data_IF_092424867242
#
_entry.id   IF_092424867242
#
_cell.length_a   1.000
_cell.length_b   1.000
_cell.length_c   1.000
_cell.angle_alpha   90.00
_cell.angle_beta   90.00
_cell.angle_gamma   90.00
#
_symmetry.space_group_name_H-M   'P 1'
#
loop_
_entity.id
_entity.type
_entity.pdbx_description
1 polymer ?
#
# COMPACT_ATOMS: atom_id res chain seq x y z
N UNK A 1 -8.69 -3.15 2.29
CA UNK A 1 -9.36 -2.18 1.19
C UNK A 1 -10.45 -2.53 0.47
N UNK A 2 -11.24 -1.71 0.24
CA UNK A 2 -12.98 -1.87 -0.66
C UNK A 2 -12.49 -1.65 -1.63
N UNK A 3 -13.50 -2.54 -2.62
CA UNK A 3 -13.59 -2.53 -4.30
C UNK A 3 -15.19 -1.77 -4.25
N UNK A 4 -15.31 -1.54 -5.33
CA UNK A 4 -16.67 -0.77 -5.94
C UNK A 4 -17.72 -1.61 -5.33
N UNK A 5 -17.73 -2.78 -5.40
CA UNK A 5 -18.57 -3.86 -5.17
C UNK A 5 -19.04 -3.64 -3.94
N UNK A 6 -18.27 -3.48 -3.06
CA UNK A 6 -18.42 -3.43 -1.50
C UNK A 6 -17.75 -4.92 -1.07
N UNK A 7 -16.85 -5.82 -1.92
CA UNK A 7 -15.54 -6.39 -1.35
C UNK A 7 -14.83 -5.82 -0.58
N UNK A 8 -14.12 -6.23 1.14
CA UNK A 8 -12.98 -5.73 1.42
C UNK A 8 -11.92 -7.03 1.40
N UNK A 9 -10.90 -6.70 1.02
CA UNK A 9 -9.85 -7.44 0.84
C UNK A 9 -8.80 -6.83 2.32
N UNK A 10 -8.63 -7.79 2.54
CA UNK A 10 -7.39 -7.58 4.10
C UNK A 10 -6.56 -8.59 4.06
N UNK A 11 -5.55 -8.11 4.68
CA UNK A 11 -4.11 -8.61 4.57
C UNK A 11 -4.07 -9.42 6.13
N UNK A 12 -2.87 -10.12 6.19
CA UNK A 12 -2.06 -10.35 7.68
C UNK A 12 -0.72 -10.75 7.17
N UNK A 13 -0.20 -10.23 7.92
CA UNK A 13 1.72 -11.06 7.96
C UNK A 13 1.38 -12.53 8.76
N UNK A 14 2.22 -13.26 8.15
CA UNK A 14 2.22 -14.73 8.24
C UNK A 14 3.45 -15.06 10.02
N UNK A 15 3.34 -14.19 10.18
CA UNK A 15 4.28 -14.56 11.88
C UNK A 15 4.05 -12.93 12.78
N UNK A 16 4.82 -13.33 13.45
CA UNK A 16 4.35 -12.39 15.22
C UNK A 16 5.28 -11.21 15.08
N UNK A 17 5.00 -10.47 14.50
CA UNK A 17 6.13 -8.87 14.29
C UNK A 17 6.35 -8.10 15.88
N UNK A 18 7.22 -7.53 15.93
CA UNK A 18 8.75 -7.61 15.93
C UNK A 18 8.87 -8.97 16.51
N UNK A 19 9.88 -9.87 15.77
CA UNK A 19 10.63 -10.96 16.62
C UNK A 19 10.64 -12.23 15.98
N UNK A 20 9.04 -12.51 15.55
CA UNK A 20 9.05 -14.01 15.11
C UNK A 20 9.60 -14.38 13.92
N UNK A 21 10.07 -15.81 13.13
CA UNK A 21 11.33 -16.23 12.46
C UNK A 21 9.68 -15.74 11.03
N UNK A 22 9.90 -15.19 9.84
CA UNK A 22 9.34 -14.80 8.91
C UNK A 22 8.70 -16.12 8.20
N UNK A 23 7.20 -15.50 7.97
CA UNK A 23 6.81 -16.29 7.31
C UNK A 23 5.56 -15.57 6.13
N UNK A 24 5.12 -16.07 5.18
CA UNK A 24 4.48 -15.28 4.35
C UNK A 24 3.09 -15.26 4.68
N UNK A 25 2.69 -14.27 4.54
CA UNK A 25 1.28 -13.24 4.78
C UNK A 25 0.02 -14.27 3.86
N UNK A 26 -1.24 -13.54 3.86
CA UNK A 26 -2.24 -14.00 3.07
C UNK A 26 -3.42 -12.75 2.92
N UNK A 27 -4.15 -12.47 1.59
CA UNK A 27 -5.35 -11.81 1.67
C UNK A 27 -6.45 -12.67 1.80
N UNK A 28 -7.48 -12.27 2.67
CA UNK A 28 -8.47 -12.80 2.71
C UNK A 28 -9.65 -11.68 1.74
N UNK A 29 -10.63 -11.92 1.48
CA UNK A 29 -11.81 -11.46 1.31
C UNK A 29 -12.70 -11.31 2.04
N UNK A 30 -13.30 -10.27 2.25
CA UNK A 30 -15.27 -10.44 3.14
C UNK A 30 -15.88 -10.15 1.93
N UNK A 31 -16.66 -10.72 2.17
CA UNK A 31 -17.59 -9.91 0.88
C UNK A 31 -18.87 -9.37 1.87
N UNK A 32 -19.80 -8.56 1.02
CA UNK A 32 -20.95 -7.73 1.63
C UNK A 32 -21.90 -8.90 2.42
N UNK A 33 -22.20 -9.78 2.27
CA UNK A 33 -23.47 -10.46 2.89
C UNK A 33 -22.05 -11.68 4.05
N UNK A 34 -20.96 -11.26 4.20
CA UNK A 34 -20.29 -11.63 5.51
C UNK A 34 -19.40 -12.63 5.06
N UNK A 35 -19.64 -13.57 4.26
CA UNK A 35 -18.64 -14.82 3.90
C UNK A 35 -17.47 -14.04 3.42
N UNK A 36 -16.41 -15.12 4.64
CA UNK A 36 -15.06 -14.74 4.73
C UNK A 36 -14.19 -15.96 3.75
N UNK A 37 -13.43 -15.64 3.15
CA UNK A 37 -12.61 -16.58 2.42
C UNK A 37 -10.67 -16.17 1.85
N UNK A 38 -9.89 -16.66 2.27
CA UNK A 38 -8.81 -16.32 1.80
C UNK A 38 -8.68 -16.59 0.38
N UNK A 39 -7.99 -15.31 -0.52
CA UNK A 39 -8.26 -15.28 -2.36
C UNK A 39 -6.68 -15.13 -2.80
N UNK A 40 -5.52 -14.71 -1.91
CA UNK A 40 -4.31 -15.27 -2.25
C UNK A 40 -2.97 -15.49 -0.86
N UNK A 41 -1.71 -16.14 -1.17
CA UNK A 41 -1.27 -16.57 -0.53
C UNK A 41 0.03 -16.70 -0.70
N UNK A 42 1.62 -16.53 0.22
CA UNK A 42 2.84 -16.08 -0.36
C UNK A 42 2.92 -15.19 -0.06
N UNK A 43 2.35 -14.05 0.64
CA UNK A 43 2.78 -12.47 0.23
C UNK A 43 3.49 -12.05 1.31
N UNK A 44 5.06 -11.46 0.92
CA UNK A 44 6.03 -11.34 1.98
C UNK A 44 5.65 -9.73 2.60
N UNK A 45 5.60 -10.07 3.59
CA UNK A 45 4.99 -8.83 4.60
C UNK A 45 3.98 -8.21 3.83
N UNK A 46 2.58 -8.37 3.60
CA UNK A 46 1.89 -7.29 2.92
C UNK A 46 1.52 -6.01 3.70
N UNK A 47 1.30 -5.19 3.08
CA UNK A 47 0.69 -3.92 3.53
C UNK A 47 -0.04 -3.05 3.14
N UNK A 48 -0.16 -1.88 2.31
CA UNK A 48 -0.74 -1.52 1.82
C UNK A 48 -1.38 -1.65 0.46
N UNK A 49 -2.70 -1.74 0.38
CA UNK A 49 -3.22 -1.82 -0.90
C UNK A 49 -4.02 -0.87 -1.61
N UNK A 50 -4.34 -0.67 -2.83
CA UNK A 50 -5.31 -0.11 -3.77
C UNK A 50 -6.24 -1.23 -5.05
N UNK A 51 -7.22 -0.51 -4.99
CA UNK A 51 -7.96 -1.18 -6.00
C UNK A 51 -8.05 -0.17 -7.28
N UNK A 52 -8.03 -0.46 -8.18
CA UNK A 52 -7.95 0.07 -9.56
C UNK A 52 -9.25 0.52 -9.97
N UNK A 53 -9.31 2.13 -10.18
CA UNK A 53 -10.97 2.97 -10.28
C UNK A 53 -11.78 1.68 -11.04
N UNK A 54 -11.54 1.35 -12.10
CA UNK A 54 -12.29 -0.02 -12.97
C UNK A 54 -12.33 -1.04 -12.34
N UNK A 55 -12.47 -1.31 -10.71
CA UNK A 55 -12.28 -2.49 -9.87
C UNK A 55 -11.79 -3.97 -10.34
N UNK A 56 -11.02 -3.12 -11.89
CA UNK A 56 -9.93 -4.83 -12.69
C UNK A 56 -8.46 -5.29 -12.02
N UNK A 57 -8.08 -4.29 -11.06
CA UNK A 57 -7.25 -4.81 -10.15
C UNK A 57 -6.50 -4.42 -8.85
N UNK A 58 -6.21 -5.27 -8.04
CA UNK A 58 -5.86 -4.88 -7.10
C UNK A 58 -4.15 -4.87 -7.20
N UNK A 59 -3.79 -3.76 -6.18
CA UNK A 59 -2.02 -3.35 -6.12
C UNK A 59 -1.81 -4.16 -4.26
N UNK A 60 -1.07 -4.43 -4.34
CA UNK A 60 -0.58 -4.83 -2.91
C UNK A 60 0.94 -4.49 -2.47
N UNK A 61 1.02 -3.76 -1.80
CA UNK A 61 2.81 -3.18 -1.16
C UNK A 61 3.00 -4.87 -0.45
N UNK A 62 4.62 -5.80 -0.94
CA UNK A 62 4.78 -6.44 -0.34
C UNK A 62 5.99 -5.76 0.52
N UNK A 63 6.26 -5.61 1.70
CA UNK A 63 7.38 -4.92 2.42
C UNK A 63 9.15 -5.62 2.30
N UNK A 64 8.45 -6.96 2.54
CA UNK A 64 9.83 -7.69 2.72
C UNK A 64 10.14 -8.41 1.39
N UNK A 65 8.79 -8.30 0.19
CA UNK A 65 9.69 -8.13 -1.04
C UNK A 65 10.06 -7.21 -1.93
N UNK A 66 10.38 -5.84 -1.41
CA UNK A 66 10.54 -5.36 -1.97
C UNK A 66 10.13 -4.79 -3.32
N UNK A 67 8.76 -5.18 -3.44
CA UNK A 67 7.64 -4.76 -4.60
C UNK A 67 6.22 -4.24 -4.51
N UNK A 68 6.03 -3.79 -5.73
CA UNK A 68 4.24 -4.03 -5.83
C UNK A 68 3.87 -4.84 -6.61
N UNK A 69 2.55 -5.79 -5.50
CA UNK A 69 2.17 -6.90 -6.41
C UNK A 69 0.76 -6.81 -7.06
N UNK A 70 0.54 -6.94 -8.44
CA UNK A 70 -0.70 -6.52 -8.89
C UNK A 70 -1.70 -8.49 -9.06
N UNK A 71 -2.70 -8.28 -9.17
CA UNK A 71 -3.79 -8.96 -8.96
C UNK A 71 -4.71 -8.68 -9.90
N UNK A 72 -5.21 -9.87 -10.59
CA UNK A 72 -6.96 -9.43 -11.36
C UNK A 72 -7.85 -9.39 -10.45
N UNK A 73 -8.95 -8.68 -10.26
CA UNK A 73 -10.13 -9.04 -9.60
C UNK A 73 -11.07 -9.54 -10.50
N UNK A 74 -11.22 -11.26 -10.33
CA UNK A 74 -12.60 -11.61 -10.68
C UNK A 74 -14.06 -10.47 -10.26
N UNK A 75 -14.77 -11.45 -11.02
CA UNK A 75 -16.67 -11.21 -10.79
C UNK A 75 -17.22 -11.45 -9.41
N UNK A 76 -16.19 -12.05 -9.07
CA UNK A 76 -16.96 -13.00 -7.36
C UNK A 76 -16.08 -12.03 -6.02
N UNK A 77 -15.00 -11.38 -6.40
CA UNK A 77 -13.77 -10.82 -5.64
C UNK A 77 -12.87 -11.66 -5.67
N UNK A 78 -12.19 -13.24 -6.29
CA UNK A 78 -10.97 -13.49 -6.03
C UNK A 78 -10.03 -13.40 -6.61
N UNK A 79 -8.78 -13.32 -6.69
CA UNK A 79 -7.28 -12.86 -7.03
C UNK A 79 -7.18 -13.55 -7.74
N UNK A 80 -6.48 -13.19 -9.25
CA UNK A 80 -5.89 -14.12 -9.84
C UNK A 80 -5.19 -13.03 -10.88
N UNK A 81 -3.90 -13.98 -11.82
CA UNK A 81 -2.97 -13.55 -12.56
C UNK A 81 -1.92 -13.17 -11.58
N UNK A 82 -1.47 -13.27 -10.53
CA UNK A 82 -0.74 -12.43 -9.83
C UNK A 82 0.83 -12.12 -10.49
N UNK A 83 1.29 -10.88 -10.43
CA UNK A 83 2.40 -10.37 -11.21
C UNK A 83 3.32 -9.17 -10.87
N UNK A 84 4.26 -9.23 -10.60
CA UNK A 84 4.88 -8.02 -10.07
C UNK A 84 4.22 -6.98 -10.99
N UNK A 85 4.08 -5.68 -10.44
CA UNK A 85 3.46 -4.57 -10.91
C UNK A 85 4.98 -3.63 -10.76
N UNK A 86 5.79 -3.45 -10.07
CA UNK A 86 6.91 -2.91 -9.64
C UNK A 86 7.94 -3.54 -9.11
N UNK A 87 9.00 -3.38 -9.24
CA UNK A 87 10.50 -3.78 -8.47
C UNK A 87 10.70 -2.73 -8.44
N UNK A 88 11.40 -2.78 -6.82
CA UNK A 88 11.34 -0.79 -6.12
C UNK A 88 12.95 -1.52 -5.64
N UNK A 89 13.77 -2.13 -6.14
CA UNK A 89 15.22 -1.93 -5.88
C UNK A 89 15.50 -1.30 -4.37
N UNK A 90 15.70 -1.66 -3.23
CA UNK A 90 15.81 -1.19 -2.14
C UNK A 90 14.60 -0.41 -1.20
N UNK A 91 13.85 -0.58 -2.08
CA UNK A 91 12.39 -0.15 -1.48
C UNK A 91 11.97 -0.52 -0.33
N UNK A 92 11.07 -0.73 0.73
CA UNK A 92 10.40 -1.22 1.50
C UNK A 92 8.48 -0.36 1.56
N UNK A 93 8.35 -0.50 0.72
CA UNK A 93 7.09 -0.23 0.48
C UNK A 93 5.84 -0.40 1.70
N UNK A 94 4.86 0.75 2.48
CA UNK A 94 4.27 0.39 3.65
C UNK A 94 2.92 0.79 2.69
N UNK A 95 2.18 1.92 3.20
CA UNK A 95 1.25 2.29 2.69
C UNK A 95 1.21 2.77 1.53
N UNK A 96 0.06 2.79 0.61
CA UNK A 96 0.57 3.12 -0.71
C UNK A 96 -0.86 3.76 -1.07
N UNK A 97 -1.02 4.84 -2.40
CA UNK A 97 -1.85 5.39 -2.91
C UNK A 97 -1.83 5.68 -4.47
N UNK A 98 -2.83 5.37 -5.53
CA UNK A 98 -2.90 5.57 -6.89
C UNK A 98 -3.43 6.69 -7.02
N UNK A 99 -2.81 7.52 -7.97
CA UNK A 99 -2.81 8.90 -8.81
C UNK A 99 -3.64 8.26 -10.06
N UNK A 100 -3.91 10.00 -10.34
CA UNK A 100 -4.92 9.80 -11.49
C UNK A 100 -3.91 9.35 -13.06
N UNK A 101 -2.18 9.27 -13.22
CA UNK A 101 -1.72 8.76 -13.76
C UNK A 101 -1.88 7.53 -13.88
N UNK A 102 -2.00 6.79 -13.08
CA UNK A 102 -1.77 5.37 -12.78
C UNK A 102 -0.33 5.01 -12.17
N UNK A 103 0.09 6.01 -11.64
CA UNK A 103 1.23 6.09 -10.83
C UNK A 103 0.67 5.62 -9.98
N UNK A 104 2.07 4.83 -8.64
CA UNK A 104 1.52 4.65 -7.19
C UNK A 104 2.61 5.68 -6.55
N UNK A 105 2.10 6.33 -5.35
CA UNK A 105 2.63 6.73 -4.14
C UNK A 105 2.95 5.78 -3.07
N UNK A 106 4.17 5.30 -2.59
CA UNK A 106 4.34 4.25 -1.52
C UNK A 106 5.24 5.24 -0.45
N UNK A 107 4.47 4.89 0.71
CA UNK A 107 5.55 5.60 1.94
C UNK A 107 6.82 4.11 1.97
N UNK A 108 7.96 4.73 2.72
CA UNK A 108 9.36 4.03 2.98
C UNK A 108 10.03 4.30 3.68
N UNK A 109 9.81 3.72 4.95
CA UNK A 109 10.05 3.34 6.35
C UNK A 109 11.41 3.63 6.50
N UNK A 110 11.94 2.95 6.61
CA UNK A 110 13.27 2.61 6.33
C UNK A 110 14.28 3.49 5.63
N UNK A 111 14.02 4.06 4.52
CA UNK A 111 14.54 5.08 3.89
C UNK A 111 13.98 6.10 3.67
N UNK A 112 13.27 6.81 4.70
CA UNK A 112 12.54 8.06 5.58
C UNK A 112 12.38 8.98 4.05
N UNK A 113 11.50 8.34 3.17
CA UNK A 113 10.91 8.94 1.91
C UNK A 113 9.58 8.27 1.75
N UNK A 114 8.35 9.76 0.62
CA UNK A 114 7.95 8.65 0.10
C UNK A 114 8.22 8.85 -1.46
N UNK A 115 7.78 7.98 -1.98
CA UNK A 115 7.80 7.36 -3.64
C UNK A 115 7.46 7.50 -4.35
N UNK A 116 6.62 8.42 -5.89
CA UNK A 116 6.30 7.88 -6.89
C UNK A 116 6.70 6.90 -7.83
N UNK A 117 6.11 6.16 -8.32
CA UNK A 117 6.78 4.89 -9.36
C UNK A 117 5.47 4.72 -10.08
N UNK A 118 5.91 4.43 -11.66
CA UNK A 118 4.96 3.93 -12.53
C UNK A 118 5.58 2.61 -12.70
N UNK A 119 4.06 1.84 -13.88
CA UNK A 119 4.18 0.37 -13.38
C UNK A 119 5.11 -0.18 -13.91
N UNK A 120 6.28 -1.35 -14.21
CA UNK A 120 7.84 -1.30 -13.80
C UNK A 120 8.90 -0.80 -13.37
N UNK A 121 8.65 -0.02 -12.17
CA UNK A 121 9.81 0.47 -10.86
C UNK A 121 10.25 1.58 -11.75
N UNK A 122 9.77 2.18 -12.56
CA UNK A 122 10.48 3.63 -13.10
C UNK A 122 9.99 4.57 -11.94
N UNK A 123 10.89 5.31 -10.80
CA UNK A 123 10.61 6.55 -10.19
C UNK A 123 10.17 7.89 -10.92
N UNK A 124 9.46 8.61 -10.99
CA UNK A 124 8.82 9.56 -10.97
C UNK A 124 9.44 11.20 -10.06
N UNK A 125 9.75 10.49 -8.45
CA UNK A 125 9.23 11.48 -7.74
C UNK A 125 9.74 11.19 -6.73
N UNK A 126 10.82 11.67 -5.70
CA UNK A 126 11.44 11.56 -4.63
C UNK A 126 10.68 12.52 -3.54
N UNK A 127 10.02 12.33 -2.49
CA UNK A 127 9.82 13.29 -1.32
C UNK A 127 10.71 12.73 -0.22
N UNK A 128 11.92 13.42 0.09
CA UNK A 128 12.66 13.18 1.42
C UNK A 128 12.51 13.50 2.50
N UNK A 129 12.41 12.76 3.49
CA UNK A 129 12.18 13.30 4.89
C UNK A 129 13.07 13.16 6.05
N UNK A 130 12.44 13.35 7.42
CA UNK A 130 13.57 13.65 8.37
C UNK A 130 13.42 12.46 9.46
N UNK A 131 12.31 11.39 8.93
CA UNK A 131 12.11 10.45 9.80
C UNK A 131 11.35 9.43 8.96
N UNK A 132 10.95 8.14 9.27
CA UNK A 132 9.91 7.06 8.73
C UNK A 132 8.77 7.40 7.90
N UNK A 133 8.19 7.49 7.12
CA UNK A 133 7.21 7.18 6.09
C UNK A 133 5.79 6.10 6.41
N UNK A 134 4.88 6.18 6.84
CA UNK A 134 4.49 4.86 7.00
C UNK A 134 3.22 4.57 6.29
N UNK A 135 2.55 5.55 5.78
CA UNK A 135 1.33 6.11 4.97
C UNK A 135 1.41 7.54 4.34
N UNK A 136 0.91 7.03 3.14
CA UNK A 136 0.29 8.11 2.30
C UNK A 136 -0.96 8.50 1.60
N UNK A 137 -1.57 9.23 1.16
CA UNK A 137 -2.98 9.31 0.66
C UNK A 137 -3.05 10.92 -0.27
N UNK A 138 -3.65 10.62 -1.35
CA UNK A 138 -3.71 11.81 -2.28
C UNK A 138 -5.33 11.96 -1.64
N UNK A 139 -5.42 13.65 -1.46
CA UNK A 139 -6.93 14.44 -0.82
C UNK A 139 -6.79 15.83 -1.15
N UNK A 140 -7.35 16.65 -0.23
CA UNK A 140 -7.69 17.90 -0.21
C UNK A 140 -8.79 18.20 -1.37
N UNK A 141 -9.10 19.65 -1.47
CA UNK A 141 -10.19 20.08 -2.56
C UNK A 141 -10.08 19.79 -3.72
N UNK A 142 -9.34 19.72 -4.18
CA UNK A 142 -8.72 18.94 -5.57
C UNK A 142 -8.14 18.10 -5.53
N UNK A 143 -7.73 17.41 -5.04
CA UNK A 143 -7.21 15.66 -4.85
C UNK A 143 -6.06 15.72 -4.83
N UNK A 144 -5.25 16.62 -5.10
CA UNK A 144 -4.00 17.07 -5.43
C UNK A 144 -2.93 17.03 -4.09
N UNK A 145 -3.06 16.92 -2.93
CA UNK A 145 -2.68 16.97 -1.87
C UNK A 145 -2.31 15.81 -1.63
N UNK A 146 -0.39 15.44 -1.39
CA UNK A 146 -0.09 14.08 -0.84
C UNK A 146 -0.35 14.53 0.48
N UNK A 147 -0.60 13.63 1.48
CA UNK A 147 -0.68 13.76 2.75
C UNK A 147 0.40 12.96 2.60
N UNK A 148 1.33 12.71 4.44
CA UNK A 148 2.51 11.92 4.57
C UNK A 148 2.41 11.36 6.16
N UNK A 149 2.12 10.03 6.66
CA UNK A 149 2.21 9.99 7.84
C UNK A 149 3.47 9.55 8.12
N UNK A 150 4.33 10.46 9.10
CA UNK A 150 5.54 9.76 9.39
C UNK A 150 5.57 10.14 10.78
N UNK A 151 7.13 9.51 11.72
CA UNK A 151 7.28 9.26 12.92
C UNK A 151 9.04 8.88 12.76
N UNK A 152 9.67 8.88 14.06
CA UNK A 152 10.58 8.83 13.98
C UNK A 152 10.72 7.35 14.38
N UNK A 153 11.82 6.60 13.65
CA UNK A 153 11.99 5.07 13.02
C UNK A 153 13.27 4.96 13.56
N UNK A 154 13.68 3.99 14.51
CA UNK A 154 15.10 3.14 15.02
C UNK A 154 14.48 2.02 15.06
N UNK A 155 14.19 1.73 13.92
CA UNK A 155 13.72 0.00 13.67
C UNK A 155 13.08 -0.81 14.36
N UNK A 156 12.47 -2.06 14.69
CA UNK A 156 10.73 -2.52 14.68
C UNK A 156 10.99 -2.55 16.66
N UNK A 157 11.73 -2.85 17.01
CA UNK A 157 12.18 -2.23 18.60
C UNK A 157 11.55 -1.12 19.31
N UNK A 158 11.68 0.27 18.39
CA UNK A 158 10.85 1.45 18.45
C UNK A 158 9.74 1.37 18.75
N UNK A 159 9.32 0.43 17.86
CA UNK A 159 7.69 0.69 18.33
C UNK A 159 6.93 0.51 19.71
N UNK A 160 7.27 -0.15 20.64
CA UNK A 160 7.13 -0.34 21.83
C UNK A 160 7.58 1.17 22.68
N UNK A 161 8.10 2.47 22.20
CA UNK A 161 8.19 3.31 22.42
C UNK A 161 7.30 4.04 23.00
N UNK A 162 7.29 5.00 24.41
CA UNK A 162 6.48 5.85 24.68
C UNK A 162 6.32 7.47 23.96
N UNK A 163 7.06 7.82 23.59
CA UNK A 163 6.98 8.60 22.78
C UNK A 163 6.60 8.82 21.26
N UNK A 164 5.64 10.28 21.42
CA UNK A 164 4.67 10.29 20.57
C UNK A 164 5.59 11.36 19.48
N UNK A 165 6.18 10.70 18.41
CA UNK A 165 6.87 11.41 17.51
C UNK A 165 5.76 11.93 15.81
N UNK A 166 4.74 11.08 15.99
CA UNK A 166 3.80 11.57 14.47
C UNK A 166 3.29 12.43 14.01
N UNK A 167 3.79 12.90 13.14
CA UNK A 167 3.56 14.64 12.07
C UNK A 167 2.43 13.68 10.88
N UNK A 168 1.84 14.33 10.76
CA UNK A 168 1.09 14.76 9.48
C UNK A 168 1.92 15.45 8.49
N UNK A 169 2.48 15.41 7.19
CA UNK A 169 3.43 16.31 6.13
C UNK A 169 2.34 16.49 5.10
N UNK A 170 2.49 17.48 4.29
CA UNK A 170 2.09 17.38 2.87
C UNK A 170 2.73 17.48 1.74
N UNK A 171 2.30 18.10 1.05
CA UNK A 171 2.84 18.47 -0.74
C UNK A 171 2.20 18.54 -1.83
N UNK A 172 2.33 19.48 -2.15
CA UNK A 172 1.59 19.20 -3.38
C UNK A 172 1.98 17.95 -4.94
N UNK A 173 0.93 17.45 -5.21
CA UNK A 173 1.38 16.24 -5.99
C UNK A 173 1.31 17.04 -7.08
N UNK A 174 2.08 15.71 -7.98
CA UNK A 174 2.03 16.39 -9.63
C UNK A 174 0.79 15.68 -10.11
N UNK A 175 0.04 15.36 -9.78
CA UNK A 175 -1.23 14.52 -10.25
C UNK A 175 -2.07 14.75 -9.16
N UNK A 176 -3.57 14.22 -9.10
CA UNK A 176 -4.60 14.49 -8.37
C UNK A 176 -4.60 12.57 -8.22
N UNK A 177 -5.03 12.30 -6.84
CA UNK A 177 -5.75 10.71 -6.79
C UNK A 177 -6.37 10.37 -7.61
N UNK A 178 -6.40 8.77 -7.73
CA UNK A 178 -6.98 8.49 -8.78
C UNK A 178 -8.76 8.32 -8.39
N UNK A 179 -8.84 8.58 -7.40
CA UNK A 179 -10.37 8.08 -6.61
C UNK A 179 -10.52 6.77 -6.25
N UNK A 180 -11.47 6.93 -5.74
CA UNK A 180 -12.01 4.99 -4.81
C UNK A 180 -13.15 4.65 -6.13
N UNK A 181 -12.72 2.94 -5.82
CA UNK A 181 -13.18 2.07 -7.39
C UNK A 181 -14.88 2.51 -7.13
N UNK A 182 -15.16 2.46 -8.37
CA UNK A 182 -16.72 3.28 -8.73
C UNK A 182 -17.87 1.87 -8.37
N UNK A 183 -18.65 2.30 -7.52
CA UNK A 183 -19.40 1.84 -7.21
C UNK A 183 -20.09 1.24 -9.07
N UNK A 184 -20.32 -0.02 -9.34
CA UNK A 184 -20.78 -0.40 -10.39
C UNK A 184 -22.53 -0.63 -10.59
#
# INVERSE_FOLDING_TARGET
>A
MVDGRGNAYVNTIGFDFPGGQFAPGIIALVTPDGAVRQVADGVAFPNGMVVTPDNATLILAESYGNRLTAFDIAADGSLAHRRTWADLVGGYPDGICLDAEGAIWYADVPNQRCVRVREGGAVLQTVDLDRGCFACMLGGVDNQTLFMVAATWDGPASMAGEQRTGLVLSIVAPAPGAGWPSHG
#
